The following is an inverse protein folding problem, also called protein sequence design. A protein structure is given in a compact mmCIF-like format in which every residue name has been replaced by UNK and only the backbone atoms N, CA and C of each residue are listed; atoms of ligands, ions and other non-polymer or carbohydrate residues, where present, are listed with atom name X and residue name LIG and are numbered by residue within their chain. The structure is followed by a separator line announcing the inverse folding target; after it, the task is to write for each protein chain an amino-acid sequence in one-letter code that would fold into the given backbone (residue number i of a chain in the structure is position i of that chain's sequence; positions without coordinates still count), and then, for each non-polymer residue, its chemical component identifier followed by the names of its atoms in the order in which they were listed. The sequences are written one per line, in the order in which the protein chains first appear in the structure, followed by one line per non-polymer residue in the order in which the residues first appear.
data_IF_510645369858
#
_entry.id   IF_510645369858
#
_cell.length_a   1.000
_cell.length_b   1.000
_cell.length_c   1.000
_cell.angle_alpha   90.00
_cell.angle_beta   90.00
_cell.angle_gamma   90.00
#
_symmetry.space_group_name_H-M   'P 1'
#
loop_
_entity.id
_entity.type
_entity.pdbx_description
1 polymer ?
#
# COMPACT_ATOMS: atom_id res chain seq x y z
N UNK A 1 -5.43 -3.19 -5.46
CA UNK A 1 -4.91 -2.76 -6.25
C UNK A 1 -3.33 -1.96 -6.48
N UNK A 2 -2.64 -2.29 -6.72
CA UNK A 2 -1.57 -1.83 -6.63
C UNK A 2 -1.32 -0.43 -7.57
N UNK A 3 -0.39 0.44 -7.22
CA UNK A 3 0.10 1.83 -8.42
C UNK A 3 1.35 2.31 -7.97
N UNK A 4 1.98 2.66 -9.26
CA UNK A 4 3.16 3.16 -9.06
C UNK A 4 3.26 4.38 -10.14
N UNK A 5 4.29 5.60 -10.36
CA UNK A 5 4.52 6.56 -11.35
C UNK A 5 5.47 5.88 -12.53
N UNK A 6 5.81 5.01 -12.06
CA UNK A 6 6.88 4.21 -12.83
C UNK A 6 5.99 3.12 -13.87
N UNK A 7 5.96 3.71 -15.08
CA UNK A 7 4.69 2.20 -15.45
C UNK A 7 6.24 0.89 -15.85
N UNK A 8 7.08 0.94 -15.98
CA UNK A 8 8.49 -0.13 -15.81
C UNK A 8 8.05 -1.06 -14.58
N UNK A 9 7.76 0.10 -13.57
CA UNK A 9 7.64 -1.16 -12.38
C UNK A 9 6.26 -1.97 -12.39
N UNK A 10 5.29 -0.91 -12.63
CA UNK A 10 4.02 -1.66 -13.40
C UNK A 10 3.93 -2.71 -14.19
N UNK A 11 4.95 -2.88 -15.11
CA UNK A 11 4.56 -3.77 -16.21
C UNK A 11 5.45 -4.74 -15.53
N UNK A 12 6.58 -5.17 -14.77
CA UNK A 12 7.35 -5.76 -14.34
C UNK A 12 5.92 -7.19 -13.03
N UNK A 13 5.37 -5.82 -12.28
CA UNK A 13 4.36 -6.42 -11.52
C UNK A 13 2.94 -7.00 -12.51
N UNK A 14 2.56 -6.60 -13.46
CA UNK A 14 1.48 -7.39 -14.07
C UNK A 14 2.35 -8.59 -14.57
N UNK A 15 3.41 -8.87 -15.56
CA UNK A 15 3.90 -10.05 -15.74
C UNK A 15 3.96 -11.02 -14.14
N UNK A 16 3.83 -10.46 -12.39
CA UNK A 16 4.46 -11.40 -12.13
C UNK A 16 5.50 -12.26 -11.82
N UNK A 17 6.57 -12.33 -12.96
CA UNK A 17 7.53 -12.44 -12.87
C UNK A 17 9.22 -12.04 -12.20
N UNK A 18 9.35 -12.78 -11.48
CA UNK A 18 10.18 -11.85 -10.15
C UNK A 18 11.83 -13.20 -10.09
N UNK A 19 12.77 -12.85 -10.11
CA UNK A 19 13.95 -13.48 -9.60
C UNK A 19 13.90 -13.84 -8.56
N UNK A 20 14.61 -15.28 -8.27
CA UNK A 20 13.94 -15.73 -6.80
C UNK A 20 15.09 -15.70 -6.20
N UNK A 21 16.28 -14.71 -6.60
CA UNK A 21 16.69 -14.29 -4.77
C UNK A 21 16.51 -13.41 -4.68
N UNK A 22 15.59 -12.35 -4.84
CA UNK A 22 14.25 -11.42 -4.86
C UNK A 22 13.23 -11.76 -3.36
N UNK A 23 13.10 -12.94 -3.49
CA UNK A 23 12.06 -13.71 -2.66
C UNK A 23 12.56 -14.46 -1.63
N UNK A 24 13.93 -14.36 -1.46
CA UNK A 24 14.56 -15.18 0.10
C UNK A 24 14.51 -15.04 1.09
N UNK A 25 13.64 -14.16 1.43
CA UNK A 25 12.84 -13.62 2.62
C UNK A 25 11.46 -14.25 2.79
N UNK A 26 11.24 -14.60 2.19
CA UNK A 26 9.67 -15.20 1.54
C UNK A 26 9.56 -16.48 2.38
N UNK A 27 8.48 -16.79 3.39
CA UNK A 27 8.60 -17.88 4.00
C UNK A 27 8.06 -18.97 2.94
N UNK A 28 9.12 -20.01 3.31
CA UNK A 28 8.70 -21.25 1.99
C UNK A 28 7.11 -21.64 1.53
N UNK A 29 6.20 -21.84 2.95
CA UNK A 29 4.85 -22.18 2.65
C UNK A 29 4.60 -21.00 1.63
N UNK A 30 4.25 -19.96 1.94
CA UNK A 30 3.75 -18.96 0.72
C UNK A 30 4.57 -18.90 -0.51
N UNK A 31 5.84 -19.03 -0.70
CA UNK A 31 6.01 -19.63 -1.89
C UNK A 31 5.51 -20.54 -2.76
N UNK A 32 5.25 -21.74 -1.98
CA UNK A 32 4.86 -23.06 -2.35
C UNK A 32 3.35 -22.51 -3.09
N UNK A 33 2.46 -21.91 -1.92
CA UNK A 33 1.19 -21.13 -2.25
C UNK A 33 1.01 -20.60 -3.40
N UNK A 34 1.50 -19.45 -3.67
CA UNK A 34 1.46 -18.24 -4.23
C UNK A 34 2.32 -18.17 -5.49
N UNK A 35 3.53 -19.13 -5.54
CA UNK A 35 4.33 -18.92 -6.91
C UNK A 35 4.64 -20.43 -7.27
N UNK A 36 4.45 -20.50 -8.60
CA UNK A 36 4.81 -21.16 -10.00
C UNK A 36 6.66 -21.20 -10.54
N UNK A 37 7.22 -22.44 -10.51
CA UNK A 37 8.85 -22.11 -10.18
C UNK A 37 8.93 -22.07 -12.26
N UNK A 38 9.32 -20.99 -12.92
CA UNK A 38 10.04 -20.85 -14.07
C UNK A 38 11.43 -20.77 -14.43
N UNK A 39 12.30 -21.47 -14.14
CA UNK A 39 13.49 -21.90 -14.25
C UNK A 39 14.73 -21.02 -13.14
N UNK A 40 14.98 -19.93 -13.32
CA UNK A 40 15.25 -19.47 -12.11
C UNK A 40 14.70 -18.05 -11.58
N UNK A 41 13.33 -18.13 -11.81
CA UNK A 41 12.37 -17.30 -11.59
C UNK A 41 11.34 -17.97 -10.98
N UNK A 42 10.34 -16.82 -9.96
CA UNK A 42 9.38 -17.89 -9.26
C UNK A 42 7.99 -16.72 -10.07
N UNK A 43 7.12 -17.10 -11.07
CA UNK A 43 5.79 -16.54 -11.00
C UNK A 43 4.91 -16.35 -10.07
N UNK A 44 4.49 -15.75 -9.77
CA UNK A 44 2.62 -15.36 -9.23
C UNK A 44 1.70 -16.21 -9.80
N UNK A 45 1.21 -16.91 -8.82
CA UNK A 45 0.14 -17.97 -9.50
C UNK A 45 -1.42 -17.22 -10.13
N UNK A 46 -1.74 -17.27 -11.37
CA UNK A 46 -3.02 -16.42 -11.87
C UNK A 46 -3.93 -16.63 -10.97
N UNK A 47 -4.67 -17.35 -9.54
CA UNK A 47 -5.46 -17.07 -8.98
C UNK A 47 -5.26 -15.95 -7.71
N UNK A 48 -4.30 -15.48 -7.26
CA UNK A 48 -3.51 -14.11 -6.81
C UNK A 48 -3.23 -13.16 -8.47
N UNK A 49 -2.99 -13.14 -9.41
CA UNK A 49 -2.97 -12.44 -10.01
C UNK A 49 -4.10 -11.46 -10.21
N UNK A 50 -5.22 -12.87 -10.42
CA UNK A 50 -6.48 -12.28 -10.84
C UNK A 50 -6.83 -10.84 -9.91
N UNK A 51 -6.74 -11.09 -8.71
CA UNK A 51 -7.15 -10.52 -7.39
C UNK A 51 -6.67 -8.92 -7.69
N UNK A 52 -5.38 -8.84 -8.40
CA UNK A 52 -4.59 -7.24 -8.02
C UNK A 52 -5.20 -6.75 -9.48
N UNK A 53 -5.33 -5.58 -9.47
CA UNK A 53 -5.29 -4.55 -10.57
C UNK A 53 -4.31 -3.47 -10.30
N UNK A 54 -3.34 -3.33 -11.75
CA UNK A 54 -2.42 -2.48 -11.21
C UNK A 54 -2.96 -0.50 -12.22
N UNK A 55 -2.38 0.23 -11.59
CA UNK A 55 -2.72 1.50 -12.91
C UNK A 55 -1.80 2.61 -12.31
N UNK A 56 -1.17 3.26 -13.39
CA UNK A 56 -0.41 4.54 -13.19
C UNK A 56 -0.92 5.66 -12.78
N UNK A 57 -0.18 5.92 -11.57
CA UNK A 57 -0.48 7.05 -10.75
C UNK A 57 0.57 7.92 -10.10
N UNK A 58 0.38 9.53 -10.28
CA UNK A 58 0.92 10.20 -9.44
C UNK A 58 0.46 10.65 -8.50
N UNK A 59 1.04 10.25 -7.53
CA UNK A 59 0.82 10.52 -5.97
C UNK A 59 0.87 12.28 -5.45
N UNK A 60 1.31 12.95 -6.35
CA UNK A 60 1.61 14.25 -6.35
C UNK A 60 0.26 15.32 -6.45
N UNK A 61 -0.28 14.45 -7.76
CA UNK A 61 -1.61 14.94 -8.02
C UNK A 61 -3.03 14.42 -7.21
N UNK A 62 -3.81 15.45 -7.45
CA UNK A 62 -5.02 15.07 -6.69
C UNK A 62 -5.74 13.88 -7.98
N UNK A 63 -6.19 12.57 -7.34
CA UNK A 63 -6.75 11.85 -8.13
C UNK A 63 -8.30 10.75 -6.93
N UNK A 64 -9.49 10.96 -7.66
CA UNK A 64 -10.43 10.07 -7.15
C UNK A 64 -9.71 8.68 -7.19
N UNK A 65 -9.44 7.57 -6.40
CA UNK A 65 -9.43 6.59 -6.66
C UNK A 65 -10.41 5.62 -5.67
N UNK A 66 -11.47 5.93 -5.10
CA UNK A 66 -12.37 5.10 -4.17
C UNK A 66 -12.29 5.22 -2.87
N UNK A 67 -12.47 4.08 -2.19
CA UNK A 67 -12.00 3.77 -0.76
C UNK A 67 -11.33 2.56 -0.52
N UNK A 68 -10.42 2.24 0.29
CA UNK A 68 -10.24 1.06 1.17
C UNK A 68 -10.12 0.93 2.23
N UNK A 69 -10.66 -0.08 2.74
CA UNK A 69 -10.39 -1.15 4.21
C UNK A 69 -8.61 -0.89 4.18
N UNK A 70 -7.68 -1.04 3.92
CA UNK A 70 -6.08 -1.03 3.99
C UNK A 70 -5.19 -0.26 2.69
N UNK A 71 -4.41 0.91 3.23
CA UNK A 71 -3.55 1.39 2.10
C UNK A 71 -2.02 0.72 2.44
N UNK A 72 -1.03 0.34 1.57
CA UNK A 72 0.55 0.38 1.87
C UNK A 72 1.03 1.69 1.10
N UNK A 73 1.44 2.59 2.00
CA UNK A 73 2.08 3.46 1.54
C UNK A 73 3.42 3.28 1.94
N UNK A 74 4.48 2.60 1.95
CA UNK A 74 5.85 2.43 2.46
C UNK A 74 6.92 2.93 1.99
N UNK A 75 7.23 3.66 2.41
CA UNK A 75 8.66 4.06 1.69
C UNK A 75 8.55 5.28 0.56
N UNK A 76 7.36 6.15 0.63
CA UNK A 76 6.87 6.55 -0.18
C UNK A 76 6.72 8.25 0.43
N UNK A 77 6.25 8.53 1.11
CA UNK A 77 5.97 10.11 1.70
C UNK A 77 7.22 10.58 2.09
N UNK A 78 8.30 9.66 2.01
CA UNK A 78 10.04 10.06 2.37
C UNK A 78 10.06 11.22 0.91
N UNK A 79 9.87 10.44 -0.26
CA UNK A 79 10.26 11.45 -1.46
C UNK A 79 9.26 12.63 -1.47
N UNK A 80 8.57 13.00 -0.96
CA UNK A 80 7.80 14.51 -0.88
C UNK A 80 8.20 15.60 -0.46
N UNK A 81 8.24 16.87 -0.25
CA UNK A 81 8.01 17.95 0.08
C UNK A 81 7.15 17.82 1.88
N UNK A 82 7.54 18.47 2.84
CA UNK A 82 6.83 18.78 3.91
C UNK A 82 5.11 19.04 3.80
N UNK A 83 5.00 20.04 2.24
CA UNK A 83 3.49 20.47 2.58
C UNK A 83 3.11 19.87 1.28
N UNK A 84 3.75 18.93 0.87
CA UNK A 84 2.91 17.44 -0.46
C UNK A 84 2.59 16.58 0.85
N UNK A 85 3.41 16.17 1.95
CA UNK A 85 3.10 15.15 2.66
C UNK A 85 1.85 15.10 3.23
N UNK A 86 1.63 16.55 3.95
CA UNK A 86 0.42 16.87 4.82
C UNK A 86 -0.89 16.88 3.60
N UNK A 87 -0.71 17.22 2.53
CA UNK A 87 -1.88 16.86 1.18
C UNK A 87 -1.68 15.51 0.96
N UNK A 88 -0.71 14.61 1.03
CA UNK A 88 -0.80 13.44 0.56
C UNK A 88 -1.69 12.58 1.90
N UNK A 89 -1.26 12.53 2.92
CA UNK A 89 -1.96 12.46 4.27
C UNK A 89 -3.56 12.86 4.45
N UNK A 90 -3.76 14.40 3.65
CA UNK A 90 -4.99 14.15 4.06
C UNK A 90 -6.19 13.73 3.15
N UNK A 91 -5.10 13.27 1.85
CA UNK A 91 -6.23 12.27 0.84
C UNK A 91 -6.58 10.95 0.97
N UNK A 92 -5.08 10.67 1.64
CA UNK A 92 -5.12 8.97 2.40
C UNK A 92 -6.38 8.79 3.21
N UNK A 93 -6.43 9.62 4.43
CA UNK A 93 -7.28 9.89 5.11
C UNK A 93 -9.20 9.70 4.28
N UNK A 94 -9.36 10.36 2.86
CA UNK A 94 -10.47 10.30 2.76
C UNK A 94 -10.53 8.65 1.69
N UNK A 95 -9.17 8.56 1.33
CA UNK A 95 -9.36 7.16 0.50
C UNK A 95 -9.74 5.85 1.13
N UNK A 96 -9.64 6.05 2.82
CA UNK A 96 -9.56 5.01 3.53
C UNK A 96 -11.16 4.93 4.29
N UNK A 97 -11.88 4.10 3.92
CA UNK A 97 -13.01 3.48 4.70
C UNK A 97 -13.10 3.60 6.18
N UNK A 98 -14.00 4.07 6.93
CA UNK A 98 -14.33 4.31 8.53
C UNK A 98 -13.66 3.20 9.13
N UNK A 99 -12.56 3.05 9.99
CA UNK A 99 -12.04 2.09 10.47
C UNK A 99 -11.19 1.09 9.75
N UNK A 100 -10.74 1.87 8.32
CA UNK A 100 -9.37 1.28 7.73
C UNK A 100 -8.20 1.62 7.99
N UNK A 101 -7.29 1.21 7.30
CA UNK A 101 -5.68 1.30 7.97
C UNK A 101 -4.81 1.92 7.09
N UNK A 102 -4.29 2.83 7.40
CA UNK A 102 -2.93 3.27 6.30
C UNK A 102 -1.58 2.52 7.22
N UNK A 103 -0.98 1.93 6.32
CA UNK A 103 0.48 1.57 6.65
C UNK A 103 1.41 2.05 5.88
N UNK A 104 2.55 2.91 6.61
CA UNK A 104 4.10 3.39 6.49
C UNK A 104 5.07 2.83 6.66
N UNK A 105 5.86 3.03 6.42
CA UNK A 105 7.34 2.60 6.26
C UNK A 105 7.96 2.92 7.61
N UNK A 106 8.87 2.30 8.46
CA UNK A 106 9.24 2.11 9.85
C UNK A 106 9.55 3.64 10.07
N UNK A 107 10.24 4.19 9.38
CA UNK A 107 11.33 5.68 9.69
C UNK A 107 10.33 6.67 8.95
N UNK A 108 8.89 6.23 8.28
CA UNK A 108 7.90 7.27 8.15
C UNK A 108 7.29 7.35 9.05
N UNK A 109 6.64 9.20 9.29
CA UNK A 109 5.14 9.34 10.40
C UNK A 109 4.70 10.31 9.03
N UNK A 110 3.18 10.43 9.70
CA UNK A 110 2.28 11.19 9.45
C UNK A 110 2.99 12.43 10.09
N UNK A 111 2.69 13.61 9.23
CA UNK A 111 2.86 14.78 9.76
C UNK A 111 1.95 15.25 10.65
N UNK A 112 2.07 16.13 12.00
CA UNK A 112 1.23 16.46 12.57
C UNK A 112 0.70 17.85 11.98
N UNK A 113 -0.99 17.45 12.50
CA UNK A 113 -1.76 18.40 11.69
C UNK A 113 -3.61 17.76 11.56
N UNK A 114 -4.02 18.26 10.55
CA UNK A 114 -5.35 18.09 9.92
C UNK A 114 -5.33 16.86 10.12
N UNK A 115 -4.84 15.37 10.45
CA UNK A 115 -4.59 14.34 9.65
C UNK A 115 -5.67 13.49 11.18
N UNK A 116 -6.46 13.47 11.11
CA UNK A 116 -7.67 12.53 11.84
C UNK A 116 -7.41 11.28 12.00
N UNK A 117 -6.41 10.68 11.45
CA UNK A 117 -5.83 9.25 11.55
C UNK A 117 -5.35 8.90 13.03
N UNK A 118 -5.72 7.77 13.63
CA UNK A 118 -4.85 7.60 15.36
C UNK A 118 -4.02 6.56 15.21
N UNK A 119 -2.53 7.08 15.76
CA UNK A 119 -1.65 6.21 15.74
C UNK A 119 -2.26 4.88 16.44
N UNK A 120 -1.45 3.76 16.19
CA UNK A 120 -1.42 2.30 16.94
C UNK A 120 -0.34 1.73 16.95
N UNK A 121 0.31 1.19 17.51
CA UNK A 121 1.43 0.66 17.72
C UNK A 121 1.12 -1.44 17.97
N UNK A 122 2.28 -1.91 16.98
CA UNK A 122 1.85 -3.34 16.62
C UNK A 122 2.98 -3.71 16.49
N UNK A 123 3.30 -4.27 17.46
CA UNK A 123 4.89 -4.26 17.53
C UNK A 123 5.62 -3.06 17.48
N UNK A 124 7.15 -3.37 16.56
CA UNK A 124 7.63 -2.06 15.69
C UNK A 124 7.13 -1.52 14.77
N UNK A 125 5.87 -1.34 14.57
CA UNK A 125 5.22 -1.05 12.90
C UNK A 125 4.38 -0.06 13.62
N UNK A 126 4.14 0.93 13.27
CA UNK A 126 3.05 2.12 13.39
C UNK A 126 2.06 1.93 12.12
N UNK A 127 1.25 1.22 12.59
CA UNK A 127 -0.46 1.69 11.76
C UNK A 127 -0.88 2.79 11.95
N UNK A 128 -1.72 3.39 11.29
CA UNK A 128 -2.85 4.24 11.59
C UNK A 128 -4.14 3.94 10.91
N UNK A 129 -4.65 4.14 11.57
CA UNK A 129 -6.35 3.76 11.49
C UNK A 129 -7.39 4.81 11.27
N UNK A 130 -8.15 5.09 10.74
CA UNK A 130 -9.15 5.85 10.49
C UNK A 130 -10.27 5.85 10.89
N UNK A 131 -11.08 6.46 12.49
CA UNK A 131 -12.07 6.42 13.14
C UNK A 131 -13.54 5.83 12.67
N UNK A 132 -14.09 4.95 13.30
CA UNK A 132 -15.12 4.61 12.97
C UNK A 132 -16.15 6.30 12.77
N UNK A 133 -17.00 6.19 11.66
CA UNK A 133 -17.83 6.81 11.58
C UNK A 133 -19.03 7.02 12.89
N UNK A 134 -18.89 8.16 13.67
CA UNK A 134 -19.88 8.09 14.58
C UNK A 134 -21.12 7.47 14.10
N UNK A 135 -21.96 6.25 15.27
CA UNK A 135 -23.35 6.00 14.76
C UNK A 135 -24.10 6.94 14.89
N UNK A 136 -24.88 7.36 13.87
CA UNK A 136 -25.98 8.83 13.92
C UNK A 136 -26.81 8.08 14.75
N UNK A 137 -26.97 8.60 16.01
CA UNK A 137 -28.41 8.49 16.78
C UNK A 137 -29.48 9.08 16.05
N UNK A 138 -30.46 8.15 15.53
CA UNK A 138 -31.83 8.06 15.00
C UNK A 138 -32.88 8.59 16.31
#
# INVERSE_FOLDING_TARGET
MGSDIRRSALRVAERGLYPRHELVEMPRAQLQKYFSRVGNHLLVKSRLRNLVAFTSMNLAQPSYLGRYDCIFCVDVLSQFSMTQRVALAQRMQLYLEPGGYLLLGDRERLPSGDVQLLAHLEGEYVLYRKPMAAAANL
#
